data_IF_647827698730
#
_entry.id   IF_647827698730
#
_cell.length_a   1.000
_cell.length_b   1.000
_cell.length_c   1.000
_cell.angle_alpha   90.00
_cell.angle_beta   90.00
_cell.angle_gamma   90.00
#
_symmetry.space_group_name_H-M   'P 1'
#
loop_
_entity.id
_entity.type
_entity.pdbx_description
1 polymer ?
#
# COMPACT_ATOMS: atom_id res chain seq x y z
N UNK A 1 -17.12 9.59 -2.18
CA UNK A 1 -16.22 8.62 -1.29
C UNK A 1 -16.34 7.12 -1.07
N UNK A 2 -15.30 6.42 -1.95
CA UNK A 2 -15.36 5.13 -1.96
C UNK A 2 -15.68 4.47 -0.91
N UNK A 3 -16.16 3.52 -1.09
CA UNK A 3 -16.92 2.60 0.37
C UNK A 3 -16.70 1.39 0.25
N UNK A 4 -15.95 0.40 1.27
CA UNK A 4 -15.54 -0.96 1.23
C UNK A 4 -17.02 -1.52 1.54
N UNK A 5 -17.45 -1.88 0.79
CA UNK A 5 -19.20 -3.08 1.69
C UNK A 5 -18.80 -4.38 2.53
N UNK A 6 -19.60 -4.42 3.75
CA UNK A 6 -19.18 -5.07 4.76
C UNK A 6 -19.36 -6.52 4.30
N UNK A 7 -19.57 -6.90 3.33
CA UNK A 7 -19.25 -8.19 2.62
C UNK A 7 -17.39 -8.21 2.63
N UNK A 8 -17.01 -7.22 1.86
CA UNK A 8 -15.63 -7.41 1.21
C UNK A 8 -14.90 -7.51 2.51
N UNK A 9 -15.00 -6.65 3.28
CA UNK A 9 -14.14 -6.15 4.44
C UNK A 9 -13.28 -8.25 4.94
N UNK A 10 -13.79 -8.94 4.89
CA UNK A 10 -13.27 -10.24 5.18
C UNK A 10 -12.43 -10.28 4.40
N UNK A 11 -12.86 -9.97 2.80
CA UNK A 11 -11.43 -10.24 2.01
C UNK A 11 -9.84 -9.40 2.21
N UNK A 12 -10.75 -8.38 2.80
CA UNK A 12 -9.31 -7.31 2.70
C UNK A 12 -8.43 -7.97 4.26
N UNK A 13 -9.27 -8.45 5.49
CA UNK A 13 -8.28 -9.35 6.45
C UNK A 13 -7.62 -10.49 5.90
N UNK A 14 -8.09 -11.32 4.83
CA UNK A 14 -7.65 -12.37 4.77
C UNK A 14 -6.33 -11.97 3.74
N UNK A 15 -6.32 -10.96 3.14
CA UNK A 15 -5.16 -10.09 1.95
C UNK A 15 -4.15 -9.38 2.76
N UNK A 16 -4.69 -9.75 4.77
CA UNK A 16 -3.54 -9.06 5.50
C UNK A 16 -3.33 -7.50 5.02
N UNK A 17 -4.75 -6.75 4.52
CA UNK A 17 -5.02 -5.30 4.35
C UNK A 17 -5.74 -4.75 5.38
N UNK A 18 -4.85 -3.53 6.14
CA UNK A 18 -5.58 -2.88 6.93
C UNK A 18 -6.81 -1.81 6.32
N UNK A 19 -8.02 -2.28 6.39
CA UNK A 19 -9.06 -1.59 5.83
C UNK A 19 -9.08 0.01 6.07
N UNK A 20 -8.93 0.11 7.45
CA UNK A 20 -8.37 1.70 7.51
C UNK A 20 -7.24 2.73 5.97
N UNK A 21 -6.30 2.35 6.43
CA UNK A 21 -5.27 1.92 5.74
C UNK A 21 -5.38 2.25 4.18
N UNK A 22 -6.04 1.09 3.61
CA UNK A 22 -6.58 1.10 2.44
C UNK A 22 -7.92 2.20 1.82
N UNK A 23 -8.48 2.29 2.16
CA UNK A 23 -9.33 3.55 1.79
C UNK A 23 -8.74 4.90 1.98
N UNK A 24 -7.50 5.12 2.53
CA UNK A 24 -6.43 6.44 2.19
C UNK A 24 -5.51 6.01 1.60
N UNK A 25 -4.59 4.70 1.55
CA UNK A 25 -3.92 4.51 0.02
C UNK A 25 -5.00 4.75 -0.93
N UNK A 26 -6.58 3.95 -1.27
CA UNK A 26 -6.81 4.19 -2.91
C UNK A 26 -7.12 5.47 -3.29
N UNK A 27 -8.16 6.30 -2.03
CA UNK A 27 -8.11 8.02 -2.26
C UNK A 27 -7.04 8.75 -2.74
N UNK A 28 -5.35 8.91 -2.19
CA UNK A 28 -4.54 9.40 -2.36
C UNK A 28 -3.64 8.23 -3.35
N UNK A 29 -3.86 7.31 -3.50
CA UNK A 29 -2.97 6.48 -4.32
C UNK A 29 -1.82 7.22 -5.80
N UNK A 30 -2.53 8.23 -6.34
CA UNK A 30 -1.02 8.61 -6.91
C UNK A 30 -0.08 9.87 -6.04
N UNK A 31 -0.56 10.40 -5.35
CA UNK A 31 0.23 11.09 -4.12
C UNK A 31 1.28 10.18 -2.91
N UNK A 32 0.81 9.02 -3.19
CA UNK A 32 1.68 8.14 -2.28
C UNK A 32 2.55 7.22 -3.25
N UNK A 33 1.94 6.83 -4.21
CA UNK A 33 2.72 5.39 -4.89
C UNK A 33 2.99 6.29 -6.50
N UNK A 34 3.83 7.41 -6.36
CA UNK A 34 3.89 8.04 -7.39
C UNK A 34 4.93 7.14 -8.65
N UNK A 35 5.95 6.63 -7.80
CA UNK A 35 7.18 6.11 -8.47
C UNK A 35 6.75 4.28 -8.04
N UNK A 36 6.56 3.85 -7.63
CA UNK A 36 6.66 2.39 -6.96
C UNK A 36 5.05 2.11 -6.43
N UNK A 37 4.60 0.83 -6.60
CA UNK A 37 3.58 0.34 -5.77
C UNK A 37 3.57 -0.96 -5.54
N UNK A 38 3.07 -1.64 -4.48
CA UNK A 38 3.40 -3.27 -3.82
C UNK A 38 3.75 -3.33 -2.41
N UNK A 39 3.90 -5.12 -2.48
CA UNK A 39 4.41 -5.10 -1.01
C UNK A 39 5.32 -4.60 -0.91
N UNK A 40 5.85 -4.44 0.82
CA UNK A 40 6.94 -3.72 1.66
C UNK A 40 8.29 -4.19 0.49
N UNK A 41 8.29 -5.94 0.98
CA UNK A 41 9.48 -6.54 0.27
C UNK A 41 10.07 -6.16 -0.54
N UNK A 42 9.00 -6.05 -2.26
CA UNK A 42 9.51 -6.19 -3.48
C UNK A 42 9.96 -4.51 -3.06
N UNK A 43 9.01 -3.26 -3.28
CA UNK A 43 8.88 -2.07 -3.06
C UNK A 43 10.82 -1.86 -2.45
N UNK A 44 11.31 -2.68 -1.55
CA UNK A 44 12.89 -2.32 -0.86
C UNK A 44 13.51 -3.44 -1.80
N UNK A 45 13.09 -3.92 -2.77
CA UNK A 45 14.23 -4.72 -3.54
C UNK A 45 14.22 -3.62 -4.88
N UNK A 46 12.86 -3.28 -4.92
CA UNK A 46 13.01 -2.46 -6.29
C UNK A 46 14.16 -1.32 -5.89
N UNK A 47 14.02 -0.52 -4.48
CA UNK A 47 14.71 0.66 -4.21
C UNK A 47 16.09 0.21 -4.25
N UNK A 48 16.43 -1.22 -3.98
CA UNK A 48 17.81 -1.81 -4.08
C UNK A 48 18.37 -1.64 -5.45
N UNK A 49 17.42 -1.68 -6.24
CA UNK A 49 17.79 -1.86 -7.76
C UNK A 49 18.41 -0.64 -8.23
N UNK A 50 17.92 0.32 -7.45
CA UNK A 50 18.23 1.96 -8.18
C UNK A 50 19.55 2.23 -7.24
N UNK A 51 20.05 1.62 -6.69
CA UNK A 51 20.85 2.08 -5.28
C UNK A 51 20.33 3.47 -4.62
N UNK A 52 19.28 2.81 -3.99
CA UNK A 52 18.03 3.84 -2.94
C UNK A 52 17.62 3.18 -2.06
N UNK A 53 18.50 3.85 -0.90
CA UNK A 53 18.16 3.22 0.97
C UNK A 53 16.67 3.30 1.43
N UNK A 54 15.87 4.13 -0.24
CA UNK A 54 14.13 3.97 0.47
C UNK A 54 13.62 4.58 -1.41
N UNK A 55 12.30 3.96 -1.39
CA UNK A 55 11.57 4.85 -2.68
C UNK A 55 10.13 5.70 -1.93
N UNK A 56 9.40 6.37 -2.46
CA UNK A 56 8.46 6.78 -2.44
C UNK A 56 7.35 6.57 -2.56
N UNK A 57 6.80 5.60 -1.43
CA UNK A 57 5.49 4.85 -1.39
C UNK A 57 5.39 3.73 -0.08
N UNK A 58 6.78 3.28 -0.12
CA UNK A 58 7.16 2.31 1.09
C UNK A 58 6.02 2.59 2.54
N UNK A 59 6.39 3.40 3.00
CA UNK A 59 5.70 4.44 3.96
C UNK A 59 4.21 3.63 4.03
N UNK A 60 4.11 4.51 2.56
CA UNK A 60 2.13 3.93 2.55
C UNK A 60 1.66 2.59 2.07
N UNK A 61 2.50 1.48 1.54
CA UNK A 61 2.66 0.47 1.68
C UNK A 61 2.48 -0.30 2.92
N UNK A 62 3.64 0.00 4.41
CA UNK A 62 3.57 -0.31 5.55
C UNK A 62 2.24 -0.30 6.45
N UNK A 63 1.37 1.24 5.58
CA UNK A 63 0.08 1.43 6.47
C UNK A 63 -0.63 0.81 6.35
N UNK A 64 -0.96 0.17 4.82
CA UNK A 64 -1.82 -0.96 4.24
C UNK A 64 -1.67 -2.18 4.27
N UNK A 65 -1.23 -2.54 4.53
CA UNK A 65 0.08 -4.09 4.28
C UNK A 65 -0.14 -4.68 5.56
N UNK A 66 0.45 -3.74 6.63
CA UNK A 66 1.19 -4.53 7.67
C UNK A 66 0.44 -5.62 8.33
#
# INVERSE_FOLDING_TARGET
RGKVPKELAPILTRLKIKPQGWMEGVTNFNKHFFRVAGCVDSMHAFAQKLNQSFCRGVRAAEMIFA
#
